data_IF_967970211537
#
_entry.id   IF_967970211537
#
_cell.length_a   1.000
_cell.length_b   1.000
_cell.length_c   1.000
_cell.angle_alpha   90.00
_cell.angle_beta   90.00
_cell.angle_gamma   90.00
#
_symmetry.space_group_name_H-M   'P 1'
#
loop_
_entity.id
_entity.type
_entity.pdbx_description
1 polymer ?
#
# COMPACT_ATOMS: atom_id res chain seq x y z
N UNK A 1 3.42 -18.59 -14.29
CA UNK A 1 4.94 -18.18 -14.92
C UNK A 1 5.34 -18.84 -13.65
N UNK A 2 6.72 -18.51 -13.36
CA UNK A 2 7.59 -18.92 -12.47
C UNK A 2 8.00 -17.47 -11.61
N UNK A 3 7.74 -17.43 -9.62
CA UNK A 3 7.94 -16.50 -9.54
C UNK A 3 8.85 -16.17 -8.27
N UNK A 4 9.70 -16.13 -8.20
CA UNK A 4 10.77 -15.80 -6.97
C UNK A 4 10.40 -14.85 -5.90
N UNK A 5 9.84 -15.72 -4.78
CA UNK A 5 9.59 -15.10 -3.46
C UNK A 5 10.72 -14.68 -2.23
N UNK A 6 10.97 -13.19 -2.45
CA UNK A 6 12.51 -13.07 -1.99
C UNK A 6 11.91 -12.78 -0.37
N UNK A 7 13.07 -13.47 0.64
CA UNK A 7 12.49 -12.90 1.95
C UNK A 7 11.31 -14.15 2.66
N UNK A 8 11.86 -15.03 3.04
CA UNK A 8 11.14 -15.89 3.75
C UNK A 8 10.24 -15.76 5.30
N UNK A 9 9.91 -14.46 5.27
CA UNK A 9 8.96 -14.53 6.52
C UNK A 9 7.64 -14.39 6.05
N UNK A 10 6.75 -14.04 7.40
CA UNK A 10 5.98 -14.06 7.41
C UNK A 10 5.32 -13.59 5.83
N UNK A 11 5.86 -12.21 5.34
CA UNK A 11 4.10 -12.32 4.26
C UNK A 11 4.86 -12.87 2.82
N UNK A 12 6.42 -12.98 2.66
CA UNK A 12 7.04 -14.02 1.64
C UNK A 12 6.06 -15.33 1.80
N UNK A 13 5.78 -16.24 3.10
CA UNK A 13 5.01 -17.04 2.88
C UNK A 13 3.52 -17.03 2.84
N UNK A 14 2.46 -16.11 2.82
CA UNK A 14 1.77 -15.67 2.73
C UNK A 14 1.18 -15.50 0.75
N UNK A 15 2.65 -14.74 0.61
CA UNK A 15 2.88 -14.66 -0.88
C UNK A 15 3.07 -16.06 -1.67
N UNK A 16 4.03 -17.27 -1.01
CA UNK A 16 4.06 -18.24 -1.79
C UNK A 16 2.71 -19.02 -1.79
N UNK A 17 1.89 -19.11 -0.80
CA UNK A 17 0.70 -19.41 -0.78
C UNK A 17 -0.27 -19.32 -1.71
N UNK A 18 -0.74 -17.63 -1.82
CA UNK A 18 -1.67 -17.26 -2.91
C UNK A 18 -0.95 -17.70 -4.33
N UNK A 19 0.29 -17.46 -4.44
CA UNK A 19 1.10 -18.10 -5.65
C UNK A 19 0.73 -19.50 -6.54
N UNK A 20 0.86 -20.53 -5.58
CA UNK A 20 0.43 -21.42 -5.34
C UNK A 20 -1.04 -21.53 -6.00
N UNK A 21 -1.65 -21.19 -5.18
CA UNK A 21 -3.67 -21.42 -5.24
C UNK A 21 -3.53 -20.82 -6.53
N UNK A 22 -3.06 -19.97 -6.98
CA UNK A 22 -3.34 -19.21 -9.10
C UNK A 22 -2.61 -20.07 -9.72
N UNK A 23 -1.46 -20.65 -9.48
CA UNK A 23 -1.06 -22.01 -10.25
C UNK A 23 0.38 -21.27 -10.89
N UNK A 24 0.94 -20.91 -9.72
CA UNK A 24 2.10 -20.29 -10.29
C UNK A 24 3.17 -21.16 -9.75
N UNK A 25 4.48 -21.39 -10.34
CA UNK A 25 5.63 -21.77 -9.71
C UNK A 25 6.37 -21.05 -8.99
N UNK A 26 6.75 -21.09 -7.64
CA UNK A 26 7.14 -20.28 -6.82
C UNK A 26 8.27 -21.06 -6.50
N UNK A 27 9.51 -20.51 -6.37
CA UNK A 27 10.89 -20.64 -5.63
C UNK A 27 11.06 -19.66 -4.27
N UNK A 28 11.50 -19.86 -3.23
CA UNK A 28 11.92 -19.11 -1.61
C UNK A 28 13.15 -18.96 -2.57
N UNK A 29 13.67 -17.65 -2.37
CA UNK A 29 14.78 -17.01 -2.75
C UNK A 29 15.44 -16.27 -1.05
N UNK A 30 16.41 -17.15 -0.65
CA UNK A 30 16.97 -16.27 1.08
C UNK A 30 18.33 -15.45 0.19
N UNK A 31 18.69 -14.87 1.19
CA UNK A 31 19.63 -13.96 1.11
C UNK A 31 20.90 -14.36 0.58
N UNK A 32 21.72 -15.61 0.40
CA UNK A 32 22.60 -15.84 -0.02
C UNK A 32 22.30 -16.83 -1.43
N UNK A 33 21.11 -16.76 -1.41
CA UNK A 33 20.75 -17.70 -2.79
C UNK A 33 20.68 -16.83 -4.34
N UNK A 34 21.00 -17.42 -5.24
CA UNK A 34 21.04 -16.92 -6.71
C UNK A 34 19.60 -16.46 -7.32
N UNK A 35 19.25 -15.03 -7.76
CA UNK A 35 18.09 -15.55 -8.53
C UNK A 35 18.06 -16.01 -9.38
N UNK A 36 16.40 -16.98 -9.09
CA UNK A 36 16.35 -17.82 -10.09
C UNK A 36 16.45 -17.47 -12.06
N UNK A 37 17.09 -17.64 -13.12
CA UNK A 37 17.39 -17.57 -14.27
C UNK A 37 16.04 -17.49 -15.08
N UNK A 38 15.90 -16.87 -16.53
CA UNK A 38 14.52 -17.47 -17.26
C UNK A 38 13.76 -16.28 -17.31
N UNK A 39 13.64 -15.32 -16.73
CA UNK A 39 12.97 -14.30 -16.74
C UNK A 39 11.28 -14.27 -16.05
N UNK A 40 12.35 -15.14 -14.86
CA UNK A 40 10.91 -15.03 -13.24
C UNK A 40 10.69 -13.64 -12.96
N UNK A 41 9.55 -13.48 -12.27
CA UNK A 41 9.37 -12.07 -11.50
C UNK A 41 9.58 -12.43 -10.17
N UNK A 42 9.92 -11.35 -9.61
CA UNK A 42 10.63 -11.46 -8.08
C UNK A 42 9.17 -10.65 -7.28
N UNK A 43 9.29 -10.91 -6.12
CA UNK A 43 8.82 -10.41 -5.08
C UNK A 43 9.18 -9.99 -3.38
N UNK A 44 9.37 -8.85 -3.46
CA UNK A 44 10.51 -8.79 -2.43
C UNK A 44 9.42 -8.20 -0.77
N UNK A 45 9.49 -9.12 -0.33
CA UNK A 45 9.47 -8.20 1.25
C UNK A 45 10.44 -8.86 2.78
N UNK A 46 11.70 -8.41 2.15
CA UNK A 46 13.04 -8.18 2.83
C UNK A 46 13.62 -7.70 3.90
N UNK A 47 14.09 -6.75 3.94
CA UNK A 47 14.22 -5.18 4.68
C UNK A 47 14.77 -4.02 3.56
N UNK A 48 14.51 -2.69 3.91
CA UNK A 48 15.33 -1.93 3.71
C UNK A 48 16.51 -1.63 2.73
N UNK A 49 17.67 -2.45 3.71
CA UNK A 49 18.88 -2.20 3.11
C UNK A 49 19.45 -3.29 2.51
N UNK A 50 18.25 -4.39 2.22
CA UNK A 50 18.46 -5.35 1.01
C UNK A 50 18.03 -4.67 -0.27
N UNK A 51 16.81 -4.11 -0.38
CA UNK A 51 16.13 -3.68 -1.69
C UNK A 51 16.85 -3.55 -3.17
N UNK A 52 18.00 -2.35 -2.55
CA UNK A 52 18.94 -2.26 -3.96
C UNK A 52 19.50 -3.62 -4.39
N UNK A 53 20.39 -4.33 -4.04
CA UNK A 53 21.28 -5.22 -4.02
C UNK A 53 20.20 -6.39 -4.66
N UNK A 54 18.94 -6.77 -3.71
CA UNK A 54 17.82 -7.92 -4.51
C UNK A 54 17.65 -7.02 -5.49
N UNK A 55 17.26 -6.11 -6.08
CA UNK A 55 16.62 -5.39 -7.74
C UNK A 55 18.15 -5.54 -8.60
N UNK A 56 19.24 -4.85 -8.47
CA UNK A 56 20.29 -5.41 -9.00
C UNK A 56 20.77 -6.98 -9.37
N UNK A 57 20.16 -7.72 -8.22
CA UNK A 57 20.32 -9.62 -8.94
C UNK A 57 19.22 -9.76 -9.54
N UNK A 58 17.99 -9.06 -9.90
CA UNK A 58 16.74 -9.28 -10.35
C UNK A 58 16.79 -8.77 -11.66
N UNK A 59 17.60 -8.06 -11.84
CA UNK A 59 17.83 -7.48 -13.34
C UNK A 59 18.88 -7.76 -13.90
N UNK A 60 20.27 -8.47 -13.33
CA UNK A 60 20.94 -9.39 -13.95
C UNK A 60 20.30 -10.89 -14.17
N UNK A 61 19.61 -11.47 -13.86
CA UNK A 61 18.38 -12.68 -14.17
C UNK A 61 17.56 -12.28 -14.96
N UNK A 62 17.42 -10.54 -15.58
CA UNK A 62 16.63 -10.29 -16.41
C UNK A 62 15.41 -10.30 -15.79
N UNK A 63 14.87 -10.40 -14.50
CA UNK A 63 13.71 -10.75 -14.12
C UNK A 63 12.50 -9.22 -13.55
N UNK A 64 11.62 -9.23 -14.52
CA UNK A 64 10.67 -8.21 -13.43
C UNK A 64 10.74 -7.91 -12.12
N UNK A 65 10.01 -7.19 -11.23
CA UNK A 65 10.25 -7.11 -9.62
C UNK A 65 9.48 -6.35 -8.99
N UNK A 66 9.18 -6.84 -7.97
CA UNK A 66 7.69 -6.21 -7.17
C UNK A 66 8.23 -5.78 -5.75
N UNK A 67 8.39 -4.50 -5.14
CA UNK A 67 8.42 -4.10 -3.78
C UNK A 67 7.97 -3.82 -3.18
N UNK A 68 7.48 -4.69 -2.14
CA UNK A 68 6.81 -4.67 -0.88
C UNK A 68 7.37 -4.13 0.57
N UNK A 69 8.55 -4.22 0.40
CA UNK A 69 9.56 -3.93 1.52
C UNK A 69 9.45 -2.08 1.53
N UNK A 70 9.40 -1.88 2.99
CA UNK A 70 9.46 0.01 3.15
C UNK A 70 10.60 0.17 4.02
N UNK A 71 10.50 2.04 3.89
CA UNK A 71 11.48 1.86 4.55
C UNK A 71 13.00 2.34 3.40
N UNK A 72 12.41 2.24 2.31
CA UNK A 72 13.73 2.66 1.26
C UNK A 72 13.82 3.59 0.53
N UNK A 73 12.44 4.70 0.75
CA UNK A 73 12.36 5.77 -0.63
C UNK A 73 13.10 6.53 -0.48
N UNK A 74 13.99 6.99 0.27
CA UNK A 74 15.49 7.56 0.33
C UNK A 74 16.27 7.21 -1.29
N UNK A 75 16.34 5.65 -1.23
CA UNK A 75 17.39 5.29 -2.51
C UNK A 75 16.27 4.82 -3.59
N UNK A 76 15.36 5.45 -3.83
CA UNK A 76 14.32 5.63 -4.38
C UNK A 76 14.61 5.94 -6.31
N UNK A 77 15.26 6.81 -6.48
CA UNK A 77 15.75 7.22 -7.59
C UNK A 77 16.95 6.53 -7.91
N UNK A 78 17.65 6.10 -7.28
CA UNK A 78 18.99 5.01 -7.36
C UNK A 78 17.98 3.87 -8.14
N UNK A 79 17.01 3.15 -7.67
CA UNK A 79 16.49 2.07 -8.30
C UNK A 79 15.61 2.10 -9.53
N UNK A 80 14.82 3.17 -9.38
CA UNK A 80 14.58 3.89 -10.65
C UNK A 80 15.57 3.68 -11.92
N UNK A 81 16.46 4.44 -11.72
CA UNK A 81 17.80 4.37 -12.69
C UNK A 81 18.41 3.08 -13.07
N UNK A 82 18.15 2.10 -12.29
CA UNK A 82 19.23 0.97 -12.50
C UNK A 82 18.18 0.35 -13.23
N UNK A 83 17.05 0.24 -12.62
CA UNK A 83 15.63 -0.40 -13.43
C UNK A 83 15.68 0.47 -15.32
N UNK A 84 15.62 1.17 -15.36
CA UNK A 84 15.25 2.43 -16.69
C UNK A 84 17.10 1.51 -17.60
N UNK A 85 17.76 1.78 -17.07
CA UNK A 85 19.18 1.58 -17.62
C UNK A 85 19.13 0.00 -17.88
N UNK A 86 18.56 -0.80 -17.73
CA UNK A 86 18.18 -2.42 -17.95
C UNK A 86 17.49 -2.76 -18.58
N UNK A 87 16.54 -1.63 -19.19
CA UNK A 87 15.15 -1.56 -19.82
C UNK A 87 14.39 -2.79 -19.27
N UNK A 88 14.11 -3.00 -17.61
CA UNK A 88 13.66 -3.87 -16.50
C UNK A 88 12.25 -3.27 -16.17
N UNK A 89 11.29 -3.63 -15.24
CA UNK A 89 9.85 -3.97 -14.81
C UNK A 89 10.14 -3.96 -13.60
N UNK A 90 9.45 -2.79 -12.63
CA UNK A 90 9.77 -2.69 -11.19
C UNK A 90 8.23 -2.26 -10.75
N UNK A 91 7.37 -2.57 -10.14
CA UNK A 91 6.28 -2.38 -9.07
C UNK A 91 6.41 -1.97 -7.86
N UNK A 92 6.35 -0.75 -7.35
CA UNK A 92 6.72 -0.52 -5.51
C UNK A 92 5.42 -0.18 -5.14
N UNK A 93 5.39 -0.19 -3.56
CA UNK A 93 4.25 0.70 -2.74
C UNK A 93 4.22 0.62 -1.45
N UNK A 94 4.06 1.55 -0.69
CA UNK A 94 4.09 1.63 0.61
C UNK A 94 3.04 0.50 1.57
N UNK A 95 1.76 0.19 0.45
CA UNK A 95 1.06 -0.75 0.50
C UNK A 95 0.49 -1.33 -0.08
N UNK A 96 0.65 -3.06 -0.47
CA UNK A 96 -0.07 -3.55 -1.67
C UNK A 96 -1.82 -3.97 -1.17
N UNK A 97 -2.18 -3.92 -0.53
CA UNK A 97 -3.87 -4.22 0.45
C UNK A 97 -4.69 -3.55 -0.70
N UNK A 98 -4.97 -4.42 -1.71
CA UNK A 98 -5.81 -4.16 -2.52
C UNK A 98 -7.55 -3.52 -1.95
N UNK A 99 -7.90 -3.98 -0.77
CA UNK A 99 -8.80 -3.11 -0.44
C UNK A 99 -8.63 -2.02 0.33
N UNK A 100 -7.47 -1.66 0.76
CA UNK A 100 -6.75 -0.06 1.20
C UNK A 100 -7.03 0.66 0.32
N UNK A 101 -6.73 0.54 -0.60
CA UNK A 101 -5.60 1.06 -2.28
C UNK A 101 -7.43 1.12 -3.03
N UNK A 102 -8.40 0.54 -2.88
CA UNK A 102 -9.43 0.61 -3.24
C UNK A 102 -10.64 1.82 -2.69
N UNK A 103 -9.94 1.55 -1.24
CA UNK A 103 -11.05 2.48 -0.43
C UNK A 103 -10.27 3.48 -0.27
N UNK A 104 -9.02 3.85 -0.67
CA UNK A 104 -8.54 5.52 -1.28
C UNK A 104 -9.15 6.18 -2.21
N UNK A 105 -9.62 5.37 -3.28
CA UNK A 105 -10.30 5.93 -4.18
C UNK A 105 -11.61 6.04 -3.92
N UNK A 106 -12.47 5.54 -3.20
CA UNK A 106 -13.47 5.85 -2.62
C UNK A 106 -13.75 6.75 -1.47
N UNK A 107 -12.86 6.85 -0.70
CA UNK A 107 -12.78 8.12 0.40
C UNK A 107 -12.37 9.49 -0.48
N UNK A 108 -11.65 9.56 -1.54
CA UNK A 108 -11.61 10.32 -2.33
C UNK A 108 -12.24 11.18 -3.10
N UNK A 109 -13.75 10.09 -3.84
CA UNK A 109 -14.06 10.40 -4.29
C UNK A 109 -15.36 11.06 -3.43
N UNK A 110 -15.91 10.23 -2.34
CA UNK A 110 -16.78 10.72 -1.46
C UNK A 110 -16.11 12.25 -0.42
N UNK A 111 -14.84 12.79 -0.59
CA UNK A 111 -14.27 13.61 -0.09
C UNK A 111 -14.62 14.83 -0.81
N UNK A 112 -14.18 14.35 -2.23
CA UNK A 112 -14.77 15.48 -3.56
C UNK A 112 -15.95 16.15 -3.61
N UNK A 113 -17.05 15.24 -3.51
CA UNK A 113 -17.94 15.30 -3.13
C UNK A 113 -18.61 15.57 -2.32
N UNK A 114 -18.24 16.30 -0.61
CA UNK A 114 -18.84 16.37 0.38
C UNK A 114 -17.87 18.13 0.29
N UNK A 115 -16.91 18.14 -0.14
CA UNK A 115 -16.21 19.58 -0.42
C UNK A 115 -16.69 20.67 0.15
N UNK A 116 -18.25 21.26 -1.30
CA UNK A 116 -19.02 22.23 -1.05
C UNK A 116 -19.70 21.99 0.11
N UNK A 117 -20.21 21.42 0.69
CA UNK A 117 -20.90 21.20 1.49
C UNK A 117 -20.43 21.04 2.79
N UNK A 118 -19.97 23.01 3.54
CA UNK A 118 -19.22 23.10 4.73
C UNK A 118 -19.98 22.22 5.90
N UNK A 119 -21.36 21.86 6.15
CA UNK A 119 -21.81 21.41 6.87
C UNK A 119 -21.66 20.14 7.50
N UNK A 120 -21.10 19.70 6.34
CA UNK A 120 -20.62 17.77 6.84
C UNK A 120 -18.84 18.07 7.15
N UNK A 121 -18.62 17.92 8.54
CA UNK A 121 -17.19 17.58 8.99
C UNK A 121 -16.82 16.55 8.99
N UNK A 122 -15.39 16.08 8.70
CA UNK A 122 -15.03 15.24 8.52
C UNK A 122 -14.15 14.55 9.52
N UNK A 123 -14.12 13.27 9.91
CA UNK A 123 -13.30 13.17 11.24
C UNK A 123 -12.56 11.21 10.44
N UNK A 124 -10.89 11.06 11.24
CA UNK A 124 -10.74 9.64 10.78
C UNK A 124 -10.22 9.13 11.85
N UNK A 125 -10.68 7.91 12.26
CA UNK A 125 -10.59 6.63 13.19
C UNK A 125 -9.82 5.85 12.39
N UNK A 126 -9.09 4.92 13.22
CA UNK A 126 -8.15 3.99 13.42
C UNK A 126 -7.82 2.83 14.17
N UNK A 127 -7.94 2.18 13.83
CA UNK A 127 -7.86 0.64 15.24
C UNK A 127 -6.77 -0.13 14.87
N UNK A 128 -5.99 -0.49 15.68
CA UNK A 128 -4.50 -1.64 15.71
C UNK A 128 -4.70 -2.34 16.70
N UNK A 129 -4.19 -3.18 16.30
CA UNK A 129 -3.06 -4.11 17.34
C UNK A 129 -2.70 -3.37 18.74
N UNK A 130 -2.37 -3.62 19.52
CA UNK A 130 -1.54 -3.06 20.84
C UNK A 130 -0.03 -2.88 20.50
N UNK A 131 0.62 -3.74 20.01
CA UNK A 131 1.69 -3.75 19.35
C UNK A 131 2.10 -2.60 18.29
N UNK A 132 1.50 -2.16 17.93
CA UNK A 132 1.73 -1.42 16.32
C UNK A 132 2.15 -0.08 17.21
N UNK A 133 3.23 0.82 16.50
CA UNK A 133 4.05 1.60 17.59
C UNK A 133 4.00 3.02 16.53
N UNK A 134 3.73 2.81 15.60
CA UNK A 134 3.69 4.18 14.49
C UNK A 134 1.97 4.27 14.68
N UNK A 135 1.69 6.02 15.18
CA UNK A 135 0.41 6.54 15.65
C UNK A 135 0.47 7.92 15.05
N UNK A 136 -0.44 8.41 14.22
CA UNK A 136 -1.25 7.12 13.62
C UNK A 136 -0.62 6.74 12.11
N UNK A 137 -1.37 5.18 12.17
CA UNK A 137 -0.86 4.66 10.86
C UNK A 137 -0.45 5.22 9.55
N UNK A 138 0.49 4.40 8.68
CA UNK A 138 0.42 5.22 7.56
C UNK A 138 -0.51 5.40 6.66
N UNK A 139 -1.67 4.46 6.75
CA UNK A 139 -2.87 3.96 6.23
C UNK A 139 -3.73 5.38 6.48
N UNK A 140 -3.60 5.65 7.86
CA UNK A 140 -4.41 6.83 8.47
C UNK A 140 -3.89 8.20 8.11
N UNK A 141 -2.99 8.74 8.20
CA UNK A 141 -1.93 9.32 7.83
C UNK A 141 -2.97 9.83 5.98
N UNK A 142 -2.38 8.61 5.09
CA UNK A 142 -2.82 9.22 3.62
C UNK A 142 -4.57 9.16 3.64
N UNK A 143 -5.11 8.54 4.30
CA UNK A 143 -6.72 8.91 4.55
C UNK A 143 -6.70 10.67 5.09
N UNK A 144 -6.43 10.97 5.88
CA UNK A 144 -5.70 12.20 5.96
C UNK A 144 -6.00 13.09 4.91
N UNK A 145 -4.50 13.21 4.62
CA UNK A 145 -3.90 13.83 3.22
C UNK A 145 -5.13 13.71 2.31
N UNK A 146 -5.77 12.92 1.71
CA UNK A 146 -7.16 12.98 0.76
C UNK A 146 -8.08 13.54 1.39
N UNK A 147 -8.54 13.95 2.66
CA UNK A 147 -9.28 14.94 3.10
C UNK A 147 -9.13 16.32 2.88
N UNK A 148 -7.29 16.11 3.49
CA UNK A 148 -7.24 17.48 3.46
C UNK A 148 -7.20 18.02 1.73
N UNK A 149 -6.51 17.42 0.83
CA UNK A 149 -6.80 17.90 -0.64
C UNK A 149 -7.79 18.15 -1.18
N UNK A 150 -8.93 17.11 -0.63
CA UNK A 150 -10.37 17.70 -1.47
C UNK A 150 -11.16 18.69 -0.97
N UNK A 151 -10.64 19.47 0.52
CA UNK A 151 -11.25 20.28 1.46
C UNK A 151 -10.20 21.67 1.04
N UNK A 152 -9.27 21.64 0.65
CA UNK A 152 -8.08 22.63 0.25
C UNK A 152 -7.54 23.40 1.64
N UNK A 153 -7.70 24.92 1.53
CA UNK A 153 -7.61 25.47 2.95
C UNK A 153 -8.46 25.25 4.20
N UNK A 154 -9.38 24.63 3.67
CA UNK A 154 -11.49 24.61 4.90
C UNK A 154 -10.63 23.31 5.53
N UNK A 155 -9.48 22.33 5.49
CA UNK A 155 -9.28 20.90 5.80
C UNK A 155 -7.90 20.91 6.51
N UNK A 156 -8.01 20.34 7.84
CA UNK A 156 -6.62 20.61 8.39
C UNK A 156 -6.53 19.30 9.05
N UNK A 157 -5.94 18.40 8.86
CA UNK A 157 -5.66 17.03 10.03
C UNK A 157 -4.82 17.05 11.35
N UNK A 158 -5.52 17.13 12.60
CA UNK A 158 -4.77 17.39 13.89
C UNK A 158 -4.81 16.15 14.67
N UNK A 159 -3.94 15.03 15.22
CA UNK A 159 -3.65 13.83 15.76
C UNK A 159 -3.65 14.07 17.35
N UNK A 160 -3.60 15.21 17.80
CA UNK A 160 -3.99 15.89 19.32
C UNK A 160 -5.07 16.75 19.47
N UNK A 161 -5.76 16.32 21.08
CA UNK A 161 -6.86 17.93 21.20
C UNK A 161 -5.73 18.34 22.65
N UNK A 162 -5.68 19.46 22.44
CA UNK A 162 -5.37 20.63 23.71
C UNK A 162 -6.96 21.61 23.46
N UNK A 163 -7.27 21.74 22.78
CA UNK A 163 -8.16 22.67 22.74
C UNK A 163 -9.28 22.23 21.82
N UNK A 164 -10.67 22.88 22.02
CA UNK A 164 -11.63 22.45 21.00
C UNK A 164 -11.25 22.80 19.46
N UNK A 165 -11.59 21.80 18.16
CA UNK A 165 -10.85 22.01 16.85
C UNK A 165 -11.81 22.94 16.63
N UNK A 166 -10.87 23.74 15.46
CA UNK A 166 -11.11 24.69 14.97
C UNK A 166 -11.29 24.67 13.62
N UNK A 167 -12.84 25.51 13.44
CA UNK A 167 -13.54 25.32 12.29
C UNK A 167 -13.23 24.38 10.69
N UNK A 168 -11.75 24.51 10.69
CA UNK A 168 -10.73 24.07 9.68
C UNK A 168 -10.15 22.76 10.16
N UNK A 169 -10.20 22.68 11.49
CA UNK A 169 -9.37 21.18 12.10
C UNK A 169 -10.12 19.71 11.82
N UNK A 170 -9.59 18.79 11.77
CA UNK A 170 -10.48 17.54 11.92
C UNK A 170 -9.49 16.48 12.57
N UNK A 171 -10.03 15.90 13.45
CA UNK A 171 -9.50 15.09 14.14
C UNK A 171 -8.85 13.50 13.34
N UNK A 172 -7.70 12.84 13.71
CA UNK A 172 -7.14 12.07 13.25
C UNK A 172 -6.92 11.02 14.49
N UNK A 173 -8.09 10.27 14.53
CA UNK A 173 -7.80 9.58 16.06
C UNK A 173 -7.25 8.02 16.10
N UNK A 174 -6.65 7.36 16.64
CA UNK A 174 -5.76 6.46 16.51
C UNK A 174 -6.20 5.43 17.92
N UNK A 175 -6.58 3.96 18.01
CA UNK A 175 -6.74 2.89 18.83
C UNK A 175 -6.17 1.55 18.95
N UNK A 176 -5.40 1.72 19.81
CA UNK A 176 -4.37 0.58 20.02
C UNK A 176 -4.84 -0.66 21.21
N UNK A 177 -5.66 -1.68 20.45
CA UNK A 177 -6.15 -2.55 21.18
C UNK A 177 -5.54 -4.10 20.77
N UNK A 178 -5.80 -4.87 21.65
CA UNK A 178 -5.95 -6.24 21.24
C UNK A 178 -4.93 -7.58 20.05
N UNK A 179 -5.43 -7.77 19.51
CA UNK A 179 -5.17 -8.14 18.03
C UNK A 179 -5.52 -7.49 16.80
N UNK A 180 -6.35 -6.77 16.78
CA UNK A 180 -6.89 -6.30 15.64
C UNK A 180 -6.19 -5.78 14.40
N UNK A 181 -6.15 -6.45 13.80
CA UNK A 181 -5.43 -6.48 12.73
C UNK A 181 -5.13 -4.90 11.71
N UNK A 182 -6.01 -3.98 11.65
CA UNK A 182 -6.24 -2.79 10.65
C UNK A 182 -7.40 -2.22 10.47
N UNK A 183 -8.13 -1.69 11.14
CA UNK A 183 -9.36 -0.73 10.79
C UNK A 183 -9.48 0.20 10.70
N UNK A 184 -10.12 1.09 9.37
CA UNK A 184 -10.14 2.29 9.10
C UNK A 184 -11.24 2.94 8.98
N UNK A 185 -12.20 3.94 9.58
CA UNK A 185 -13.38 4.88 9.67
C UNK A 185 -12.91 6.29 9.00
N UNK A 186 -13.77 6.80 8.13
CA UNK A 186 -13.66 7.67 8.02
C UNK A 186 -15.19 8.37 7.79
N UNK A 187 -15.62 9.16 8.39
CA UNK A 187 -17.03 9.93 9.22
C UNK A 187 -16.95 11.55 8.27
N UNK A 188 -17.97 11.72 7.88
CA UNK A 188 -18.60 12.73 7.62
C UNK A 188 -19.85 13.20 8.46
N UNK A 189 -19.57 13.75 9.47
CA UNK A 189 -20.89 14.34 10.34
C UNK A 189 -21.30 15.78 9.72
N UNK A 190 -23.17 15.28 10.00
CA UNK A 190 -23.31 17.13 9.78
C UNK A 190 -24.95 17.27 10.62
N UNK A 191 -25.66 17.99 10.63
CA UNK A 191 -26.32 18.33 11.40
C UNK A 191 -27.20 17.78 11.02
N UNK A 192 -27.71 16.53 10.36
CA UNK A 192 -28.96 16.23 9.78
C UNK A 192 -28.43 14.59 9.78
N UNK A 193 -27.86 14.27 9.25
CA UNK A 193 -27.10 12.90 9.15
C UNK A 193 -25.68 12.54 9.22
N UNK A 194 -24.98 11.31 9.07
CA UNK A 194 -23.65 11.21 9.52
C UNK A 194 -23.05 10.05 7.83
N UNK A 195 -22.37 10.47 7.35
CA UNK A 195 -21.74 9.48 6.12
C UNK A 195 -20.73 8.71 6.64
N UNK A 196 -20.91 7.68 6.63
CA UNK A 196 -19.29 6.62 7.25
C UNK A 196 -18.80 5.52 6.21
N UNK A 197 -17.55 5.83 5.66
CA UNK A 197 -16.66 4.63 5.10
C UNK A 197 -15.98 3.89 5.57
N UNK A 198 -15.93 2.55 5.74
CA UNK A 198 -15.05 2.00 6.60
C UNK A 198 -14.61 0.80 6.00
N UNK A 199 -13.10 0.37 5.94
CA UNK A 199 -12.35 -0.99 5.94
C UNK A 199 -11.88 -1.41 7.04
N UNK A 200 -12.28 -2.70 7.21
CA UNK A 200 -11.66 -3.86 8.27
C UNK A 200 -10.60 -4.89 7.79
N UNK A 201 -9.58 -4.81 7.79
CA UNK A 201 -8.57 -6.29 7.48
C UNK A 201 -8.84 -7.11 8.54
N UNK A 202 -9.12 -8.13 7.67
CA UNK A 202 -9.03 -9.16 8.40
C UNK A 202 -7.90 -10.32 8.60
N UNK A 203 -7.20 -10.13 7.39
CA UNK A 203 -5.35 -11.15 7.56
C UNK A 203 -4.49 -10.32 6.73
N UNK A 204 -3.52 -11.03 6.75
CA UNK A 204 -2.43 -10.13 6.34
C UNK A 204 -2.49 -11.01 4.49
N UNK A 205 -3.46 -11.46 4.44
CA UNK A 205 -3.30 -12.49 2.53
C UNK A 205 -3.95 -10.89 2.07
N UNK A 206 -4.39 -10.23 2.06
CA UNK A 206 -4.81 -8.89 1.04
C UNK A 206 -3.48 -7.92 0.75
N UNK A 207 -2.26 -7.98 1.76
CA UNK A 207 -1.23 -7.31 0.97
C UNK A 207 -0.48 -8.78 0.24
N UNK A 208 -0.83 -9.92 0.53
CA UNK A 208 0.22 -10.78 -0.43
C UNK A 208 -0.27 -10.73 -1.68
N UNK A 209 -1.78 -10.90 -1.97
CA UNK A 209 -2.50 -10.81 -2.86
C UNK A 209 -2.61 -9.79 -3.91
N UNK A 210 -2.21 -8.20 -2.90
CA UNK A 210 -1.95 -7.23 -4.29
C UNK A 210 -0.75 -7.44 -4.95
N UNK A 211 0.62 -7.93 -3.94
CA UNK A 211 1.97 -8.06 -4.43
C UNK A 211 2.09 -9.44 -5.59
N UNK A 212 1.05 -10.63 -5.72
CA UNK A 212 0.74 -11.08 -6.34
C UNK A 212 -0.01 -10.22 -7.80
N UNK A 213 -0.81 -9.67 -7.42
CA UNK A 213 -1.32 -9.10 -9.06
C UNK A 213 -0.68 -7.98 -9.57
N UNK A 214 -0.01 -7.77 -8.61
CA UNK A 214 1.35 -6.99 -9.33
C UNK A 214 2.05 -7.84 -10.69
N UNK A 215 3.15 -8.58 -9.38
CA UNK A 215 3.75 -9.62 -10.53
C UNK A 215 3.40 -10.24 -11.76
N UNK A 216 1.91 -10.38 -11.72
CA UNK A 216 1.35 -10.83 -12.43
C UNK A 216 0.77 -9.72 -13.86
N UNK A 217 1.05 -8.37 -13.27
CA UNK A 217 0.85 -7.51 -14.23
C UNK A 217 2.00 -6.84 -14.90
N UNK A 218 2.94 -7.01 -13.86
CA UNK A 218 4.14 -6.07 -14.27
C UNK A 218 5.05 -7.66 -15.54
N UNK A 219 4.79 -8.65 -14.95
CA UNK A 219 5.29 -9.56 -16.14
C UNK A 219 5.78 -9.51 -17.71
N UNK A 220 4.62 -8.78 -18.35
CA UNK A 220 5.56 -8.18 -19.49
C UNK A 220 5.68 -6.77 -19.72
N UNK A 221 5.88 -5.93 -18.78
CA UNK A 221 5.62 -4.71 -18.89
C UNK A 221 7.35 -4.08 -18.67
N UNK A 222 7.63 -2.89 -18.80
CA UNK A 222 9.30 -2.62 -19.13
C UNK A 222 8.84 -0.85 -17.93
N UNK A 223 9.27 -0.73 -17.60
CA UNK A 223 9.33 0.95 -16.31
C UNK A 223 9.24 0.59 -15.37
N UNK A 224 8.94 1.81 -14.54
CA UNK A 224 8.64 1.80 -12.60
C UNK A 224 7.73 2.69 -12.60
N UNK A 225 6.73 1.66 -11.93
CA UNK A 225 5.38 1.89 -11.85
C UNK A 225 5.13 1.81 -9.89
N UNK A 226 4.16 2.57 -9.22
CA UNK A 226 3.09 2.18 -8.28
C UNK A 226 1.98 0.94 -8.46
N UNK A 227 1.88 1.07 -7.36
CA UNK A 227 0.54 -0.22 -7.28
C UNK A 227 -0.93 0.38 -7.93
N UNK A 228 -1.32 1.77 -7.73
CA UNK A 228 -2.14 2.55 -8.42
C UNK A 228 -2.51 2.08 -9.71
N UNK A 229 -1.34 2.30 -10.07
CA UNK A 229 -1.20 1.84 -11.85
C UNK A 229 -1.93 0.75 -12.31
N UNK A 230 -0.93 -0.64 -11.30
CA UNK A 230 -1.80 -1.84 -11.46
C UNK A 230 -3.56 -2.07 -11.13
N UNK A 231 -3.47 -1.79 -10.35
CA UNK A 231 -5.39 -1.43 -10.05
C UNK A 231 -5.83 -0.40 -10.89
N UNK A 232 -5.32 0.53 -11.72
CA UNK A 232 -5.93 1.34 -12.78
C UNK A 232 -6.36 0.41 -13.85
N UNK A 233 -5.04 -0.34 -14.09
CA UNK A 233 -5.58 -1.01 -15.27
C UNK A 233 -6.37 -2.80 -15.19
N UNK A 234 -6.68 -2.72 -13.56
CA UNK A 234 -7.55 -3.90 -13.45
C UNK A 234 -9.06 -3.86 -13.80
N UNK A 235 -9.22 -2.46 -12.53
CA UNK A 235 -10.44 -1.80 -12.82
C UNK A 235 -11.08 -1.40 -14.02
N UNK A 236 -12.66 -1.83 -13.81
CA UNK A 236 -13.41 -1.32 -15.20
C UNK A 236 -13.05 -0.28 -15.96
N UNK A 237 -12.42 -0.62 -17.04
CA UNK A 237 -12.16 0.48 -18.14
C UNK A 237 -13.56 1.56 -18.27
N UNK A 238 -13.49 3.05 -17.97
CA UNK A 238 -14.21 3.47 -17.79
C UNK A 238 -14.20 4.24 -19.53
#
# INVERSE_FOLDING_TARGET
MKVAVVGPGKMGQEVAAILRERGHETVMVGKTDAFPAGGAVGIDFTRPDAVVENVKKALAARARYVVGTTGWSDRADEVRRLVEAAGGGLVHAANFYVGVNLFYRIVREAARTLAPFADYDPYVLERHHRQKKDTPSGTARALAEIVEQAGGQRRRAVTSLSEPLKAEEFLVSAVRAGGIVGEHTVGFDSGGDEILLEHRARSRRGFALGAVLAAEWIATRTGVFGFDAVLADLGPRV
#
